data_IF_189088575507
#
_entry.id   IF_189088575507
#
_cell.length_a   1.000
_cell.length_b   1.000
_cell.length_c   1.000
_cell.angle_alpha   90.00
_cell.angle_beta   90.00
_cell.angle_gamma   90.00
#
_symmetry.space_group_name_H-M   'P 1'
#
loop_
_entity.id
_entity.type
_entity.pdbx_description
1 polymer ?
#
# COMPACT_ATOMS: atom_id res chain seq x y z
N UNK A 1 -14.03 -14.41 21.95
CA UNK A 1 -12.77 -15.64 20.78
C UNK A 1 -11.88 -14.10 20.50
N UNK A 2 -10.40 -14.65 20.78
CA UNK A 2 -9.57 -13.84 20.25
C UNK A 2 -9.30 -14.33 19.12
N UNK A 3 -9.31 -13.51 17.74
CA UNK A 3 -9.21 -14.09 16.81
C UNK A 3 -7.39 -13.81 16.29
N UNK A 4 -6.29 -14.46 17.01
CA UNK A 4 -4.78 -14.96 16.81
C UNK A 4 -4.99 -14.07 15.57
N UNK A 5 -4.27 -12.86 16.05
CA UNK A 5 -3.83 -12.28 14.44
C UNK A 5 -2.61 -12.96 13.76
N UNK A 6 -3.37 -13.61 12.65
CA UNK A 6 -2.61 -14.03 11.57
C UNK A 6 -1.33 -13.00 11.13
N UNK A 7 -0.58 -14.02 11.02
CA UNK A 7 0.24 -13.38 10.45
C UNK A 7 0.75 -13.98 9.18
N UNK A 8 1.04 -13.47 8.04
CA UNK A 8 0.87 -13.91 6.65
C UNK A 8 2.67 -14.01 6.37
N UNK A 9 3.69 -14.98 5.96
CA UNK A 9 4.83 -15.29 5.65
C UNK A 9 5.27 -15.51 4.02
N UNK A 10 6.10 -14.70 3.49
CA UNK A 10 5.89 -14.23 2.24
C UNK A 10 7.68 -14.59 1.88
N UNK A 11 8.05 -15.61 1.14
CA UNK A 11 9.74 -15.69 1.04
C UNK A 11 9.51 -16.07 -0.63
N UNK A 12 10.74 -15.02 -1.06
CA UNK A 12 10.90 -14.93 -2.37
C UNK A 12 12.13 -13.95 -2.56
N UNK A 13 12.47 -14.49 -4.11
CA UNK A 13 13.76 -13.30 -4.43
C UNK A 13 13.46 -11.51 -4.88
N UNK A 14 14.00 -10.82 -4.24
CA UNK A 14 13.23 -9.67 -4.37
C UNK A 14 14.28 -9.06 -5.54
N UNK A 15 13.82 -7.86 -6.45
CA UNK A 15 13.78 -7.01 -7.61
C UNK A 15 14.34 -5.60 -7.01
N UNK A 16 15.11 -4.88 -7.54
CA UNK A 16 16.28 -5.31 -8.69
C UNK A 16 17.49 -5.99 -7.56
N UNK A 17 17.40 -6.57 -6.29
CA UNK A 17 18.67 -6.76 -6.03
C UNK A 17 19.31 -8.61 -5.99
N UNK A 18 17.92 -8.94 -6.42
CA UNK A 18 18.48 -11.05 -6.98
C UNK A 18 18.70 -11.44 -5.11
N UNK A 19 18.05 -10.77 -4.45
CA UNK A 19 18.18 -11.67 -2.87
C UNK A 19 17.13 -12.05 -2.59
N UNK A 20 17.43 -13.47 -1.91
CA UNK A 20 15.97 -14.09 -1.35
C UNK A 20 15.89 -13.23 0.06
N UNK A 21 14.38 -12.95 0.42
CA UNK A 21 14.36 -12.27 1.47
C UNK A 21 12.82 -12.96 1.79
N UNK A 22 12.41 -12.86 3.32
CA UNK A 22 11.53 -12.89 3.64
C UNK A 22 10.69 -11.71 4.29
N UNK A 23 9.14 -11.51 4.21
CA UNK A 23 8.72 -10.48 4.59
C UNK A 23 7.45 -11.27 5.56
N UNK A 24 7.35 -10.43 6.30
CA UNK A 24 6.34 -11.01 7.09
C UNK A 24 4.94 -9.55 6.90
N UNK A 25 3.35 -10.03 6.84
CA UNK A 25 2.18 -8.89 6.78
C UNK A 25 1.59 -9.19 8.24
N UNK A 26 1.28 -8.32 8.71
CA UNK A 26 0.17 -8.10 10.19
C UNK A 26 -0.48 -7.35 9.75
N UNK A 27 -1.43 -7.91 9.14
CA UNK A 27 -2.81 -7.23 8.53
C UNK A 27 -2.28 -5.88 7.60
N UNK A 28 -2.20 -4.46 7.61
CA UNK A 28 -1.92 -4.10 6.47
C UNK A 28 -0.18 -3.60 6.64
N UNK A 29 0.50 -3.99 7.16
CA UNK A 29 1.82 -3.95 7.45
C UNK A 29 2.86 -4.75 7.10
N UNK A 30 3.46 -4.57 5.72
CA UNK A 30 4.48 -5.34 5.47
C UNK A 30 6.05 -4.91 6.43
N UNK A 31 6.71 -6.27 6.67
CA UNK A 31 7.95 -6.15 7.59
C UNK A 31 8.75 -6.96 7.18
N UNK A 32 10.10 -6.18 6.90
CA UNK A 32 11.49 -7.00 5.94
C UNK A 32 11.68 -7.42 7.79
N UNK A 33 12.38 -8.84 7.66
CA UNK A 33 12.98 -9.51 8.46
C UNK A 33 12.83 -10.21 9.63
N UNK A 34 12.91 -10.56 11.00
CA UNK A 34 12.28 -11.01 11.84
C UNK A 34 11.24 -10.42 11.68
N UNK A 35 9.86 -11.27 12.40
CA UNK A 35 8.54 -11.29 12.90
C UNK A 35 8.74 -10.06 14.45
N UNK A 36 8.14 -9.36 14.41
CA UNK A 36 8.29 -8.40 16.34
C UNK A 36 7.62 -9.10 17.33
N UNK A 37 8.42 -9.37 18.05
CA UNK A 37 8.41 -9.67 19.46
C UNK A 37 8.36 -11.28 19.14
N UNK A 38 8.70 -11.56 18.11
CA UNK A 38 8.95 -13.55 17.46
C UNK A 38 7.73 -14.65 17.04
N UNK A 39 7.53 -15.11 17.05
CA UNK A 39 6.39 -15.83 16.96
C UNK A 39 5.62 -16.29 18.04
N UNK A 40 5.32 -16.12 18.85
CA UNK A 40 5.36 -16.05 20.62
C UNK A 40 3.74 -15.66 20.10
N UNK A 41 2.60 -16.89 20.24
CA UNK A 41 1.34 -16.47 20.73
C UNK A 41 0.27 -15.90 19.19
N UNK A 42 0.76 -16.06 17.80
CA UNK A 42 0.55 -15.65 16.72
C UNK A 42 0.61 -16.49 15.99
N UNK A 43 -0.55 -17.11 15.11
CA UNK A 43 -0.48 -18.30 13.74
C UNK A 43 0.50 -17.71 13.25
N UNK A 44 1.30 -18.30 12.28
CA UNK A 44 1.38 -17.81 11.11
C UNK A 44 1.56 -18.75 9.79
N UNK A 45 0.92 -18.00 9.03
CA UNK A 45 0.64 -19.01 7.55
C UNK A 45 1.87 -18.97 6.70
N UNK A 46 2.51 -19.71 6.06
CA UNK A 46 3.16 -19.10 4.72
C UNK A 46 2.41 -18.96 3.53
N UNK A 47 2.26 -17.76 3.16
CA UNK A 47 1.46 -17.87 1.77
C UNK A 47 2.31 -18.47 0.25
N UNK A 48 3.24 -17.96 0.64
CA UNK A 48 4.41 -18.01 -1.17
C UNK A 48 6.06 -18.10 0.14
N UNK A 49 6.25 -19.33 -0.99
CA UNK A 49 7.58 -20.18 -0.29
C UNK A 49 8.62 -20.05 -1.96
N UNK A 50 8.46 -19.09 -2.82
CA UNK A 50 9.36 -18.96 -4.09
C UNK A 50 8.84 -18.07 -4.93
N UNK A 51 9.44 -17.30 -5.97
CA UNK A 51 8.94 -16.29 -6.65
C UNK A 51 9.54 -15.11 -6.95
N UNK A 52 9.67 -14.35 -7.75
CA UNK A 52 9.93 -13.00 -7.62
C UNK A 52 9.05 -12.17 -7.14
N UNK A 53 9.34 -11.25 -5.81
CA UNK A 53 8.79 -10.65 -5.15
C UNK A 53 8.89 -9.08 -6.02
N UNK A 54 8.06 -8.20 -6.22
CA UNK A 54 7.95 -6.97 -6.80
C UNK A 54 7.49 -6.05 -5.85
N UNK A 55 7.69 -4.58 -5.50
CA UNK A 55 6.94 -3.68 -4.90
C UNK A 55 5.51 -3.21 -5.93
N UNK A 56 4.34 -3.54 -5.10
CA UNK A 56 3.16 -3.35 -5.97
C UNK A 56 3.22 -2.12 -7.13
N UNK A 57 2.94 -2.48 -8.33
CA UNK A 57 3.13 -2.36 -9.40
C UNK A 57 1.89 -0.52 -9.64
N UNK A 58 2.27 0.24 -9.34
CA UNK A 58 1.45 1.55 -9.65
C UNK A 58 0.90 2.04 -11.19
N UNK A 59 -0.35 1.59 -11.63
CA UNK A 59 -0.57 1.87 -13.47
C UNK A 59 -1.00 3.48 -13.08
N UNK A 60 0.20 4.25 -13.46
CA UNK A 60 0.19 5.82 -13.75
C UNK A 60 -0.73 6.40 -14.85
N UNK A 61 -1.01 5.39 -16.01
CA UNK A 61 -2.11 6.06 -16.78
C UNK A 61 -2.62 4.74 -17.22
N UNK A 62 -4.07 4.52 -16.49
CA UNK A 62 -5.24 3.92 -16.04
C UNK A 62 -6.66 4.90 -16.35
N UNK A 63 -7.25 4.64 -17.58
CA UNK A 63 -8.46 5.71 -17.90
C UNK A 63 -9.55 5.11 -16.85
N UNK A 64 -9.52 5.25 -15.08
CA UNK A 64 -10.43 4.77 -14.55
C UNK A 64 -11.94 5.64 -15.21
N UNK A 65 -13.10 4.99 -15.37
CA UNK A 65 -14.28 5.74 -16.02
C UNK A 65 -14.58 5.33 -16.89
N UNK A 66 -13.70 4.76 -18.22
CA UNK A 66 -13.89 4.39 -19.48
C UNK A 66 -14.37 2.93 -19.23
N UNK A 67 -14.96 1.89 -20.02
CA UNK A 67 -14.94 0.79 -20.29
C UNK A 67 -13.92 0.09 -21.43
N UNK A 68 -13.95 0.99 -22.62
CA UNK A 68 -13.32 0.56 -23.86
C UNK A 68 -12.56 1.69 -24.05
N UNK A 69 -11.63 1.79 -25.12
CA UNK A 69 -11.10 2.55 -25.52
C UNK A 69 -11.96 3.66 -26.87
N UNK A 70 -11.88 4.99 -26.12
CA UNK A 70 -12.76 6.48 -26.94
C UNK A 70 -13.83 6.36 -26.38
N UNK A 71 -14.21 5.45 -25.74
CA UNK A 71 -15.49 5.86 -24.82
C UNK A 71 -15.87 7.18 -23.90
N UNK A 72 -16.98 7.57 -23.77
CA UNK A 72 -16.68 9.16 -22.82
C UNK A 72 -16.49 8.36 -21.47
N UNK A 73 -15.72 9.18 -20.36
CA UNK A 73 -16.01 9.28 -19.20
C UNK A 73 -17.00 9.21 -18.59
N UNK A 74 -17.48 8.25 -17.44
CA UNK A 74 -18.20 8.12 -16.92
C UNK A 74 -18.30 7.91 -15.38
N UNK A 75 -18.37 8.91 -14.41
CA UNK A 75 -18.51 9.08 -13.19
C UNK A 75 -19.36 7.45 -12.21
N UNK A 76 -20.23 6.85 -13.13
CA UNK A 76 -20.75 5.92 -12.38
C UNK A 76 -20.09 4.85 -12.59
N UNK A 77 -19.30 4.44 -13.22
CA UNK A 77 -18.01 3.76 -13.33
C UNK A 77 -17.01 3.85 -12.70
N UNK A 78 -16.87 4.93 -11.79
CA UNK A 78 -15.39 5.04 -10.93
C UNK A 78 -15.75 4.05 -9.60
N UNK A 79 -15.16 3.36 -9.44
CA UNK A 79 -14.90 2.45 -8.51
C UNK A 79 -14.36 3.39 -7.10
N UNK A 80 -15.60 3.42 -5.98
CA UNK A 80 -15.86 4.46 -5.15
C UNK A 80 -13.81 4.70 -4.23
N UNK A 81 -13.78 5.31 -3.48
CA UNK A 81 -12.28 4.89 -2.93
C UNK A 81 -12.57 5.10 -1.62
N UNK A 82 -12.38 3.76 -1.36
CA UNK A 82 -12.83 3.23 0.22
C UNK A 82 -11.53 4.45 1.05
N UNK A 83 -12.16 4.85 2.11
CA UNK A 83 -11.96 6.09 3.05
C UNK A 83 -10.32 5.06 4.21
N UNK A 84 -9.52 6.22 3.56
CA UNK A 84 -8.10 5.10 4.48
C UNK A 84 -8.07 5.86 5.90
N UNK A 85 -7.84 5.72 6.90
CA UNK A 85 -7.24 6.27 7.71
C UNK A 85 -5.85 7.03 7.22
N UNK A 86 -5.82 8.21 7.41
CA UNK A 86 -4.40 8.85 6.66
C UNK A 86 -3.33 8.62 7.71
N UNK A 87 -2.52 8.29 7.38
CA UNK A 87 -1.13 8.06 8.38
C UNK A 87 -0.96 9.44 8.86
N UNK A 88 -0.71 9.55 10.19
CA UNK A 88 -0.57 10.71 10.84
C UNK A 88 0.59 11.74 10.83
N UNK A 89 1.38 11.87 9.49
CA UNK A 89 2.22 12.63 8.78
C UNK A 89 1.68 13.87 8.23
N UNK A 90 0.08 13.42 7.68
CA UNK A 90 -0.60 14.26 6.23
C UNK A 90 -0.74 15.10 7.40
N UNK A 91 -1.29 15.08 8.62
CA UNK A 91 -1.73 16.16 9.37
C UNK A 91 -0.84 16.83 10.04
N UNK A 92 -0.52 18.24 9.24
CA UNK A 92 -0.03 19.27 9.34
C UNK A 92 0.58 19.98 8.24
N UNK A 93 -0.66 20.62 7.71
CA UNK A 93 -1.03 21.81 6.94
C UNK A 93 -1.01 22.76 7.70
N UNK A 94 0.05 23.38 8.04
CA UNK A 94 -0.46 24.94 9.04
C UNK A 94 -1.32 25.83 8.26
N UNK A 95 -1.94 26.87 8.89
CA UNK A 95 -2.76 27.56 7.96
C UNK A 95 -1.84 28.84 7.95
N UNK A 96 -1.49 29.09 6.03
CA UNK A 96 -1.22 30.15 6.10
C UNK A 96 -2.41 30.88 5.66
N UNK A 97 -2.24 31.82 7.21
CA UNK A 97 -3.42 32.80 6.92
C UNK A 97 -2.85 33.71 5.71
N UNK A 98 -3.53 34.20 5.03
CA UNK A 98 -3.70 34.96 3.49
C UNK A 98 -3.01 36.54 4.11
N UNK A 99 -1.86 36.94 3.48
CA UNK A 99 -1.70 38.53 2.84
C UNK A 99 0.04 38.30 1.78
N UNK A 100 -0.23 38.03 1.14
CA UNK A 100 0.75 38.09 0.66
C UNK A 100 0.72 38.44 -1.01
N UNK A 101 0.57 39.53 -1.37
CA UNK A 101 0.65 40.40 -2.58
C UNK A 101 0.91 39.41 -3.87
N UNK A 102 0.57 39.17 -4.87
CA UNK A 102 1.17 38.63 -5.99
C UNK A 102 1.39 40.33 -6.78
N UNK A 103 2.54 40.40 -7.49
CA UNK A 103 3.13 41.40 -8.33
C UNK A 103 3.50 40.60 -9.45
N UNK A 104 2.70 40.89 -10.41
CA UNK A 104 2.48 39.87 -12.11
C UNK A 104 3.71 40.55 -12.56
N UNK A 105 4.78 40.22 -12.96
CA UNK A 105 5.67 40.66 -14.32
C UNK A 105 6.25 39.12 -15.47
#
# INVERSE_FOLDING_TARGET
MTYGRLMLCIRGVVLPEHEERTFWIDGEVLRAGGPPGGLAGRDAETIVNSGRLLPGLVDVHTHPGALEPGAPFDEELLRPIRPRTPPRWITRAGSCSGDASCDER
#
